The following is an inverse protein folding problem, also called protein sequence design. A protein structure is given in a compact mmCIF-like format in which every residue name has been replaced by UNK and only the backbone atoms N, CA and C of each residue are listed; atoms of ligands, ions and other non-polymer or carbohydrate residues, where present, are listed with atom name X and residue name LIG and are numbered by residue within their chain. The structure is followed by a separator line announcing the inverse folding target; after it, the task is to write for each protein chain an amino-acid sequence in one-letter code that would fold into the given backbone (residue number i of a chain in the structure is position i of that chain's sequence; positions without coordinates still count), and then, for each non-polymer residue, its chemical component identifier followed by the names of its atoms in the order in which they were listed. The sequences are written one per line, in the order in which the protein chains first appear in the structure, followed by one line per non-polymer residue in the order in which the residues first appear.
data_IF_496903408539
#
_entry.id   IF_496903408539
#
_cell.length_a   1.000
_cell.length_b   1.000
_cell.length_c   1.000
_cell.angle_alpha   90.00
_cell.angle_beta   90.00
_cell.angle_gamma   90.00
#
_symmetry.space_group_name_H-M   'P 1'
#
loop_
_entity.id
_entity.type
_entity.pdbx_description
1 polymer ?
#
# COMPACT_ATOMS: atom_id res chain seq x y z
N UNK A 1 12.61 -21.50 5.89
CA UNK A 1 12.80 -21.67 7.35
C UNK A 1 12.78 -22.42 8.74
N UNK A 2 10.95 -21.56 9.07
CA UNK A 2 10.16 -22.92 10.20
C UNK A 2 10.46 -24.50 9.78
N UNK A 3 10.02 -24.99 8.90
CA UNK A 3 10.37 -26.15 8.63
C UNK A 3 11.75 -26.66 8.87
N UNK A 4 12.71 -26.04 8.53
CA UNK A 4 13.93 -26.43 8.60
C UNK A 4 14.18 -26.11 10.41
N UNK A 5 13.64 -25.48 11.17
CA UNK A 5 14.07 -25.56 12.59
C UNK A 5 12.86 -26.30 13.08
N UNK A 6 11.62 -26.96 12.30
CA UNK A 6 10.99 -28.42 13.24
C UNK A 6 12.00 -29.49 13.02
N UNK A 7 12.91 -29.94 11.84
CA UNK A 7 14.34 -30.45 11.45
C UNK A 7 15.29 -30.72 12.41
N UNK A 8 15.55 -29.30 12.70
CA UNK A 8 16.73 -29.51 13.71
C UNK A 8 16.53 -29.70 14.76
N UNK A 9 15.45 -30.05 15.54
CA UNK A 9 15.01 -31.23 16.33
C UNK A 9 15.38 -32.57 16.37
N UNK A 10 16.33 -33.14 17.16
CA UNK A 10 17.05 -34.72 16.71
C UNK A 10 16.07 -34.99 17.18
N UNK A 11 14.73 -34.90 18.01
CA UNK A 11 13.08 -35.89 17.99
C UNK A 11 12.62 -36.06 16.14
N UNK A 12 12.49 -35.10 15.59
CA UNK A 12 11.68 -34.75 14.80
C UNK A 12 12.75 -35.71 13.79
N UNK A 13 13.85 -35.80 13.41
CA UNK A 13 14.90 -36.14 12.39
C UNK A 13 14.08 -37.93 11.92
N UNK A 14 14.02 -38.27 12.73
CA UNK A 14 13.12 -39.61 12.29
C UNK A 14 12.18 -39.48 11.39
N UNK A 15 11.15 -38.66 10.84
CA UNK A 15 10.19 -38.28 10.38
C UNK A 15 10.86 -37.88 8.55
N UNK A 16 12.36 -37.68 8.78
CA UNK A 16 12.96 -37.76 7.21
C UNK A 16 13.13 -39.37 6.59
N UNK A 17 13.30 -40.18 7.27
CA UNK A 17 13.10 -41.39 6.83
C UNK A 17 11.21 -41.87 6.08
N UNK A 18 10.56 -40.98 6.25
CA UNK A 18 9.27 -41.35 5.02
C UNK A 18 9.53 -41.05 3.99
N UNK A 19 10.86 -40.12 3.91
CA UNK A 19 11.10 -39.46 2.19
C UNK A 19 12.07 -40.13 1.69
N UNK A 20 12.81 -41.52 1.81
CA UNK A 20 13.84 -41.98 1.54
C UNK A 20 13.19 -42.54 0.06
N UNK A 21 11.81 -42.79 -0.48
CA UNK A 21 11.87 -43.13 -1.63
C UNK A 21 11.69 -41.83 -2.56
N UNK A 22 11.67 -40.97 -2.43
CA UNK A 22 12.16 -39.41 -3.01
C UNK A 22 13.56 -39.25 -3.54
N UNK A 23 14.25 -40.04 -3.00
CA UNK A 23 16.12 -39.32 -2.95
C UNK A 23 16.15 -40.85 -3.55
N UNK A 24 17.22 -40.10 -5.04
CA UNK A 24 18.09 -41.33 -6.02
C UNK A 24 19.05 -42.13 -5.00
N UNK A 25 19.93 -41.61 -4.12
CA UNK A 25 20.27 -42.72 -3.05
C UNK A 25 19.97 -43.11 -1.92
N UNK A 26 20.16 -44.35 -1.41
CA UNK A 26 19.26 -45.33 -0.19
C UNK A 26 20.48 -44.53 0.93
N UNK A 27 21.87 -43.70 0.34
CA UNK A 27 22.17 -43.35 1.59
C UNK A 27 22.39 -41.75 1.90
N UNK A 28 21.06 -41.03 1.00
CA UNK A 28 20.66 -39.89 1.25
C UNK A 28 20.56 -38.90 2.50
N UNK A 29 19.22 -39.65 2.70
CA UNK A 29 18.51 -39.67 3.95
C UNK A 29 18.99 -39.99 5.54
N UNK A 30 19.69 -40.86 5.37
CA UNK A 30 20.74 -41.67 6.65
C UNK A 30 22.36 -40.68 6.19
N UNK A 31 22.32 -40.02 5.41
CA UNK A 31 23.61 -38.98 5.63
C UNK A 31 22.59 -37.90 6.43
N UNK A 32 21.57 -37.72 5.91
CA UNK A 32 21.20 -35.89 5.76
C UNK A 32 20.86 -35.62 7.52
N UNK A 33 20.13 -37.38 8.03
CA UNK A 33 19.85 -37.51 9.39
C UNK A 33 21.26 -37.70 10.47
N UNK A 34 22.16 -38.17 9.53
CA UNK A 34 23.54 -38.07 10.58
C UNK A 34 24.26 -37.00 10.79
N UNK A 35 24.19 -35.92 10.04
CA UNK A 35 24.84 -34.86 9.74
C UNK A 35 23.98 -33.90 10.49
N UNK A 36 22.38 -33.89 10.52
CA UNK A 36 21.54 -33.08 11.68
C UNK A 36 21.88 -33.82 13.08
N UNK A 37 21.93 -34.97 13.35
CA UNK A 37 22.20 -35.78 14.70
C UNK A 37 23.75 -35.09 15.31
N UNK A 38 24.95 -35.29 14.49
CA UNK A 38 26.16 -35.23 14.88
C UNK A 38 26.88 -33.93 14.72
N UNK A 39 26.63 -33.25 13.63
CA UNK A 39 27.35 -31.82 13.40
C UNK A 39 26.74 -30.49 14.88
N UNK A 40 28.08 -30.11 15.20
CA UNK A 40 27.65 -29.10 16.08
C UNK A 40 27.69 -27.50 15.39
N UNK A 41 27.71 -27.80 13.79
CA UNK A 41 27.64 -26.46 13.39
C UNK A 41 26.19 -26.20 12.68
N UNK A 42 26.09 -25.01 12.86
CA UNK A 42 24.39 -24.92 12.56
C UNK A 42 24.21 -25.05 11.28
N UNK A 43 25.01 -24.36 10.55
CA UNK A 43 25.65 -24.36 9.07
C UNK A 43 25.67 -25.06 8.14
N UNK A 44 26.43 -26.17 8.95
CA UNK A 44 26.38 -28.26 8.25
C UNK A 44 25.34 -28.51 7.92
N UNK A 45 24.30 -28.22 9.36
CA UNK A 45 22.64 -29.03 9.38
C UNK A 45 21.52 -28.03 8.52
N UNK A 46 21.93 -26.85 8.46
CA UNK A 46 20.90 -26.09 7.32
C UNK A 46 21.52 -26.43 6.07
N UNK A 47 22.59 -26.37 5.45
CA UNK A 47 22.96 -26.96 4.39
C UNK A 47 22.09 -28.30 3.86
N UNK A 48 22.14 -29.08 4.87
CA UNK A 48 21.62 -31.16 4.74
C UNK A 48 19.84 -30.33 4.84
N UNK A 49 19.20 -29.78 5.55
CA UNK A 49 17.93 -29.46 6.10
C UNK A 49 17.78 -28.85 4.19
N UNK A 50 18.40 -28.51 3.55
CA UNK A 50 18.13 -27.19 2.65
C UNK A 50 18.25 -28.30 1.12
N UNK A 51 18.93 -28.96 1.03
CA UNK A 51 19.22 -30.40 0.50
C UNK A 51 17.93 -30.95 0.70
N UNK A 52 17.26 -31.59 1.38
CA UNK A 52 16.48 -32.14 1.58
C UNK A 52 15.53 -31.11 1.31
N UNK A 53 15.07 -29.97 1.42
CA UNK A 53 13.47 -29.25 0.96
C UNK A 53 13.40 -29.31 -0.20
N UNK A 54 14.81 -29.05 -1.00
CA UNK A 54 15.43 -28.44 -2.81
C UNK A 54 14.33 -29.87 -2.97
N UNK A 55 14.51 -30.97 -2.92
CA UNK A 55 14.08 -32.53 -3.70
C UNK A 55 12.89 -32.58 -3.39
N UNK A 56 12.34 -32.40 -1.86
CA UNK A 56 10.80 -32.49 -1.60
C UNK A 56 10.05 -31.61 -2.26
N UNK A 57 10.27 -30.50 -2.64
CA UNK A 57 9.94 -29.47 -2.93
C UNK A 57 8.99 -29.73 -4.42
N UNK A 58 10.66 -30.52 -5.31
CA UNK A 58 10.46 -30.80 -6.43
C UNK A 58 9.60 -31.79 -6.87
N UNK A 59 9.28 -32.44 -6.09
CA UNK A 59 7.79 -33.54 -5.75
C UNK A 59 6.66 -33.31 -4.95
N UNK A 60 5.61 -33.38 -6.11
CA UNK A 60 4.21 -32.79 -5.35
C UNK A 60 3.73 -33.74 -4.28
N UNK A 61 3.83 -35.20 -4.77
CA UNK A 61 3.56 -36.31 -3.68
C UNK A 61 4.68 -36.17 -2.42
N UNK A 62 5.76 -35.56 -2.23
CA UNK A 62 6.36 -36.17 -1.34
C UNK A 62 6.28 -34.49 -0.37
N UNK A 63 5.70 -33.01 -1.28
CA UNK A 63 5.14 -31.77 -0.87
C UNK A 63 4.06 -32.42 0.06
N UNK A 64 3.04 -33.24 -0.59
CA UNK A 64 1.61 -33.96 0.47
C UNK A 64 2.22 -34.58 1.48
N UNK A 65 3.22 -34.97 1.66
CA UNK A 65 3.62 -36.17 2.40
C UNK A 65 4.30 -35.39 3.71
N UNK A 66 5.11 -34.50 3.26
CA UNK A 66 6.13 -33.11 4.05
C UNK A 66 4.69 -32.19 5.02
N UNK A 67 3.37 -32.11 4.09
CA UNK A 67 2.44 -31.33 4.81
C UNK A 67 1.75 -32.02 6.03
N UNK A 68 1.60 -33.71 5.78
CA UNK A 68 1.05 -34.40 7.11
C UNK A 68 1.76 -34.66 8.06
N UNK A 69 3.46 -33.98 7.97
CA UNK A 69 4.43 -34.72 8.64
C UNK A 69 4.35 -33.39 9.58
N UNK A 70 4.47 -32.18 9.44
CA UNK A 70 4.09 -30.96 9.39
C UNK A 70 2.52 -30.86 10.40
N UNK A 71 1.52 -31.32 10.09
CA UNK A 71 0.34 -31.25 10.99
C UNK A 71 0.29 -32.15 12.25
N UNK A 72 1.16 -33.05 12.58
CA UNK A 72 1.43 -34.33 13.46
C UNK A 72 2.64 -33.35 14.31
N UNK A 73 3.95 -32.75 13.64
CA UNK A 73 5.02 -32.75 14.56
C UNK A 73 4.95 -30.99 14.83
N UNK A 74 4.01 -30.02 14.16
CA UNK A 74 3.58 -28.71 14.42
C UNK A 74 2.61 -28.10 14.16
N UNK A 75 1.26 -28.94 14.84
CA UNK A 75 0.23 -28.88 14.53
C UNK A 75 -0.48 -26.91 14.30
N UNK A 76 0.66 -26.34 14.99
CA UNK A 76 0.29 -24.69 15.16
C UNK A 76 1.17 -24.07 13.70
N UNK A 77 2.00 -24.14 13.22
CA UNK A 77 2.24 -24.30 12.02
C UNK A 77 1.70 -24.18 10.79
N UNK A 78 1.11 -25.76 10.45
CA UNK A 78 0.21 -26.29 10.16
C UNK A 78 -1.09 -25.21 10.13
N UNK A 79 -1.54 -25.12 11.28
CA UNK A 79 -3.12 -24.34 11.45
C UNK A 79 -2.58 -22.64 10.70
N UNK A 80 -1.39 -21.83 10.73
CA UNK A 80 -1.26 -20.86 10.51
C UNK A 80 -0.58 -21.12 8.67
N UNK A 81 -0.42 -21.97 8.18
CA UNK A 81 0.04 -21.86 7.16
C UNK A 81 -1.30 -22.07 5.97
N UNK A 82 -2.08 -22.81 6.86
CA UNK A 82 -3.42 -23.45 6.06
C UNK A 82 -5.00 -22.06 6.25
N UNK A 83 -4.48 -21.45 7.50
CA UNK A 83 -5.65 -20.18 7.35
C UNK A 83 -6.42 -20.98 7.98
N UNK A 84 -6.24 -22.03 8.70
CA UNK A 84 -7.49 -22.55 9.15
C UNK A 84 -8.68 -22.62 9.87
N UNK A 85 -8.07 -21.68 10.82
CA UNK A 85 -8.78 -21.24 11.82
C UNK A 85 -9.96 -20.00 11.36
N UNK A 86 -9.73 -19.34 10.43
CA UNK A 86 -10.20 -18.19 9.63
C UNK A 86 -11.80 -19.16 9.02
N UNK A 87 -13.01 -17.76 9.11
CA UNK A 87 -14.10 -18.19 8.49
C UNK A 87 -13.72 -17.51 7.18
N UNK A 88 -14.35 -18.83 6.20
CA UNK A 88 -14.51 -18.82 4.66
C UNK A 88 -15.13 -16.87 4.05
N UNK A 89 -16.25 -16.80 5.40
CA UNK A 89 -16.69 -15.56 4.76
C UNK A 89 -15.83 -14.41 5.69
N UNK A 90 -14.89 -14.14 6.36
CA UNK A 90 -13.97 -13.58 6.76
C UNK A 90 -14.06 -11.95 5.85
N UNK A 91 -14.31 -10.94 5.91
CA UNK A 91 -13.70 -10.22 5.26
C UNK A 91 -12.37 -9.46 4.66
N UNK A 92 -11.36 -9.53 6.11
CA UNK A 92 -9.95 -9.45 6.07
C UNK A 92 -9.41 -11.01 5.34
N UNK A 93 -9.99 -11.92 5.55
CA UNK A 93 -9.45 -12.84 4.35
C UNK A 93 -9.75 -12.64 3.13
N UNK A 94 -11.31 -12.34 2.71
CA UNK A 94 -11.33 -12.00 1.31
C UNK A 94 -10.30 -11.10 0.43
N UNK A 95 -10.08 -9.76 1.53
CA UNK A 95 -9.18 -8.61 0.83
C UNK A 95 -7.54 -9.18 0.79
N UNK A 96 -7.25 -9.80 1.44
CA UNK A 96 -5.87 -10.50 1.66
C UNK A 96 -5.32 -11.27 0.44
N UNK A 97 -6.97 -12.41 0.21
CA UNK A 97 -6.71 -12.99 -1.10
C UNK A 97 -6.73 -12.31 -2.48
N UNK A 98 -7.75 -11.48 -2.23
CA UNK A 98 -7.41 -10.71 -3.19
C UNK A 98 -6.58 -9.45 -3.55
N UNK A 99 -5.81 -9.51 -2.74
CA UNK A 99 -4.32 -8.10 -2.63
C UNK A 99 -3.15 -8.81 -3.00
N UNK A 100 -3.27 -10.07 -2.76
CA UNK A 100 -1.77 -10.56 -2.22
C UNK A 100 -2.07 -12.13 -3.34
N UNK A 101 -3.02 -12.28 -4.04
CA UNK A 101 -2.98 -13.23 -5.20
C UNK A 101 -3.85 -12.93 -6.17
N UNK A 102 -3.88 -12.15 -6.98
CA UNK A 102 -4.45 -11.32 -8.00
C UNK A 102 -5.36 -12.32 -8.67
N UNK A 103 -6.38 -12.62 -9.46
CA UNK A 103 -6.59 -12.98 -10.80
C UNK A 103 -5.68 -12.76 -11.71
N UNK A 104 -5.53 -14.87 -12.46
CA UNK A 104 -4.76 -13.98 -14.09
C UNK A 104 -3.60 -14.10 -14.02
N UNK A 105 -2.92 -14.25 -12.68
CA UNK A 105 -1.00 -14.49 -12.98
C UNK A 105 -1.03 -15.56 -11.94
N UNK A 106 -0.75 -16.66 -12.52
CA UNK A 106 -0.38 -17.87 -11.43
C UNK A 106 1.51 -17.44 -11.60
N UNK A 107 2.19 -16.73 -12.18
CA UNK A 107 2.99 -16.50 -11.84
C UNK A 107 3.90 -15.49 -10.97
N UNK A 108 3.03 -14.47 -10.53
CA UNK A 108 2.76 -13.33 -9.58
C UNK A 108 2.75 -13.75 -8.33
N UNK A 109 3.40 -14.54 -7.91
CA UNK A 109 3.46 -14.82 -6.42
C UNK A 109 3.74 -12.89 -5.42
N UNK A 110 2.63 -12.67 -5.20
CA UNK A 110 2.96 -10.88 -4.46
C UNK A 110 3.54 -11.50 -2.80
N UNK A 111 2.80 -12.01 -2.21
CA UNK A 111 3.03 -12.37 -1.02
C UNK A 111 4.41 -12.71 -0.91
N UNK A 112 5.47 -13.52 -1.78
CA UNK A 112 6.55 -13.68 -1.62
C UNK A 112 7.37 -12.45 -1.88
N UNK A 113 7.17 -12.41 -2.64
CA UNK A 113 7.84 -10.29 -3.10
C UNK A 113 7.50 -9.68 -2.18
N UNK A 114 6.51 -9.67 -1.16
CA UNK A 114 6.30 -8.48 -0.49
C UNK A 114 7.50 -9.00 0.74
N UNK A 115 7.12 -10.54 1.07
CA UNK A 115 8.12 -11.16 2.35
C UNK A 115 9.54 -10.90 2.29
N UNK A 116 9.83 -10.63 0.89
CA UNK A 116 11.31 -10.46 0.43
C UNK A 116 11.90 -8.95 0.95
N UNK A 117 10.86 -8.06 0.68
CA UNK A 117 11.10 -6.89 0.76
C UNK A 117 10.90 -5.59 1.81
N UNK A 118 9.86 -6.74 2.94
CA UNK A 118 9.69 -6.01 3.93
C UNK A 118 10.64 -6.35 4.89
N UNK A 119 10.44 -5.14 5.76
CA UNK A 119 11.71 -5.05 6.62
C UNK A 119 10.87 -4.78 8.25
N UNK A 120 10.71 -6.44 8.60
CA UNK A 120 9.54 -6.44 9.91
C UNK A 120 10.00 -5.56 10.89
N UNK A 121 11.17 -4.86 11.89
CA UNK A 121 11.85 -4.30 12.44
C UNK A 121 10.79 -3.31 12.28
N UNK A 122 11.29 -2.02 11.14
CA UNK A 122 10.70 -0.83 10.74
C UNK A 122 9.56 -0.46 10.46
N UNK A 123 8.68 -1.89 9.73
CA UNK A 123 6.84 -2.18 9.69
C UNK A 123 6.54 -2.24 11.18
N UNK A 124 6.43 -2.64 12.07
CA UNK A 124 5.99 -3.25 13.38
C UNK A 124 6.13 -1.21 14.01
N UNK A 125 7.62 -1.19 14.19
CA UNK A 125 7.95 -0.10 14.57
C UNK A 125 6.82 1.47 13.75
N UNK A 126 6.79 1.86 13.01
CA UNK A 126 5.59 2.63 11.99
C UNK A 126 3.99 2.04 12.41
N UNK A 127 3.69 1.09 12.65
CA UNK A 127 2.22 0.31 12.83
C UNK A 127 2.03 0.82 14.28
N UNK A 128 2.55 0.53 15.21
CA UNK A 128 2.65 0.81 16.60
C UNK A 128 2.47 2.25 16.63
N UNK A 129 2.98 3.31 15.46
CA UNK A 129 2.32 4.94 15.72
C UNK A 129 1.11 5.24 14.83
N UNK A 130 0.33 4.30 14.74
CA UNK A 130 -0.87 4.43 13.89
C UNK A 130 -2.08 4.59 15.07
N UNK A 131 -2.83 5.56 15.04
CA UNK A 131 -4.16 5.16 16.44
C UNK A 131 -4.91 4.14 16.34
N UNK A 132 -4.75 2.80 15.50
CA UNK A 132 -5.33 1.47 15.43
C UNK A 132 -4.02 0.81 16.04
N UNK A 133 -4.64 0.24 17.10
CA UNK A 133 -3.80 -0.91 17.49
C UNK A 133 -4.00 -2.49 17.10
N UNK A 134 -2.98 -2.86 16.88
CA UNK A 134 -2.12 -4.42 15.96
C UNK A 134 -1.42 -5.42 16.98
N UNK A 135 -2.27 -5.47 18.04
CA UNK A 135 -1.63 -6.51 19.52
C UNK A 135 -1.29 -7.65 18.65
N UNK A 136 -1.97 -8.31 18.26
CA UNK A 136 -1.49 -9.46 16.99
C UNK A 136 -0.51 -9.34 16.43
N UNK A 137 0.01 -8.23 15.76
CA UNK A 137 1.29 -8.18 14.85
C UNK A 137 2.17 -7.60 15.76
N UNK A 138 1.88 -7.00 16.62
CA UNK A 138 3.29 -6.26 17.90
C UNK A 138 3.97 -6.99 18.54
N UNK A 139 2.70 -8.54 18.85
CA UNK A 139 3.40 -9.41 20.09
C UNK A 139 3.55 -10.29 19.53
N UNK A 140 4.00 -10.52 18.12
CA UNK A 140 4.72 -11.46 17.12
C UNK A 140 6.09 -11.59 17.87
N UNK A 141 6.76 -12.80 18.00
CA UNK A 141 7.96 -13.36 19.30
C UNK A 141 8.87 -13.04 17.71
N UNK A 142 9.85 -11.95 18.09
CA UNK A 142 11.14 -12.15 16.95
C UNK A 142 11.43 -13.73 16.75
N UNK A 143 11.39 -13.77 15.45
CA UNK A 143 12.39 -14.94 15.05
C UNK A 143 13.70 -14.96 15.41
N UNK A 144 14.48 -15.81 16.60
CA UNK A 144 15.80 -15.45 15.79
C UNK A 144 16.61 -17.08 15.82
N UNK A 145 17.40 -17.41 14.69
CA UNK A 145 18.18 -18.36 14.93
C UNK A 145 19.70 -18.13 15.23
N UNK A 146 20.25 -18.39 16.65
CA UNK A 146 20.92 -18.64 16.69
C UNK A 146 21.09 -17.45 17.61
N UNK A 147 22.14 -16.68 17.42
CA UNK A 147 22.16 -15.09 17.88
C UNK A 147 21.93 -13.78 17.11
N UNK A 148 21.56 -14.73 15.63
CA UNK A 148 21.28 -13.36 14.60
C UNK A 148 19.54 -13.47 14.70
N UNK A 149 18.58 -12.06 13.81
CA UNK A 149 17.23 -12.02 13.64
C UNK A 149 17.02 -12.67 12.50
N UNK A 150 16.24 -13.40 12.00
CA UNK A 150 15.76 -13.92 10.57
C UNK A 150 14.79 -12.97 10.16
N UNK A 151 14.63 -12.23 9.45
CA UNK A 151 14.23 -10.60 9.15
C UNK A 151 12.93 -11.49 8.49
N UNK A 152 13.70 -12.62 7.18
CA UNK A 152 12.92 -12.64 6.28
C UNK A 152 11.83 -13.75 7.36
N UNK A 153 12.19 -14.75 7.50
CA UNK A 153 10.71 -15.38 8.68
C UNK A 153 10.43 -14.11 9.09
N UNK A 154 10.56 -13.10 9.77
CA UNK A 154 9.52 -12.31 10.67
C UNK A 154 8.42 -11.54 9.71
N UNK A 155 9.18 -11.17 8.49
CA UNK A 155 8.21 -11.09 7.40
C UNK A 155 7.16 -11.94 6.66
N UNK A 156 7.35 -12.65 6.82
CA UNK A 156 6.36 -13.98 6.15
C UNK A 156 5.61 -14.39 7.40
N UNK A 157 6.13 -14.24 8.73
CA UNK A 157 4.96 -14.41 9.58
C UNK A 157 4.34 -13.14 10.13
N UNK A 158 4.47 -12.03 9.77
CA UNK A 158 3.51 -10.68 9.77
C UNK A 158 2.53 -10.57 8.55
N UNK A 159 3.39 -11.55 8.04
CA UNK A 159 2.11 -11.50 6.45
C UNK A 159 0.87 -11.93 6.55
N UNK A 160 1.37 -13.47 7.17
CA UNK A 160 0.60 -14.80 7.31
C UNK A 160 0.05 -14.22 8.47
N UNK A 161 -0.01 -13.54 9.37
CA UNK A 161 -1.24 -12.71 10.29
C UNK A 161 -1.81 -11.80 10.16
N UNK A 162 -1.95 -11.12 8.84
CA UNK A 162 -2.44 -10.35 8.33
C UNK A 162 -4.13 -10.62 7.92
N UNK A 163 -4.31 -11.67 7.61
CA UNK A 163 -5.51 -12.86 7.84
C UNK A 163 -6.69 -12.92 8.83
N UNK A 164 -5.43 -13.08 10.15
CA UNK A 164 -5.92 -13.96 11.19
C UNK A 164 -6.88 -12.80 12.00
N UNK A 165 -6.33 -11.28 11.49
CA UNK A 165 -7.24 -10.28 12.22
C UNK A 165 -8.45 -9.99 12.18
N UNK A 166 -8.89 -9.89 13.37
CA UNK A 166 -10.50 -10.42 13.40
C UNK A 166 -10.58 -8.65 13.32
N UNK A 167 -10.98 -8.45 12.04
CA UNK A 167 -11.44 -7.20 12.22
C UNK A 167 -12.72 -6.87 10.90
N UNK A 168 -13.76 -6.12 11.24
CA UNK A 168 -14.68 -5.91 10.76
C UNK A 168 -14.75 -5.28 9.25
N UNK A 169 -13.87 -4.22 9.15
CA UNK A 169 -13.48 -3.14 8.64
C UNK A 169 -11.92 -3.46 7.27
N UNK A 170 -12.08 -3.59 6.56
CA UNK A 170 -10.99 -2.82 5.50
C UNK A 170 -9.73 -2.39 6.14
N UNK A 171 -9.88 -1.50 6.86
CA UNK A 171 -9.05 -0.47 7.24
C UNK A 171 -7.31 -1.35 7.86
N UNK A 172 -7.44 -2.14 8.39
CA UNK A 172 -5.95 -2.94 8.62
C UNK A 172 -5.16 -3.37 7.05
N UNK A 173 -5.63 -2.85 6.17
CA UNK A 173 -4.80 -2.57 4.56
C UNK A 173 -4.23 -1.57 4.15
N UNK A 174 -5.20 -0.76 4.71
CA UNK A 174 -4.66 0.71 4.73
C UNK A 174 -3.68 1.69 5.76
N UNK A 175 -3.50 0.96 7.02
CA UNK A 175 -2.85 1.33 7.88
C UNK A 175 -1.45 -0.04 7.41
N UNK A 176 -1.70 -0.93 7.31
CA UNK A 176 -0.49 -1.76 6.32
C UNK A 176 0.20 -0.94 5.51
N UNK A 177 -0.33 -0.32 4.66
CA UNK A 177 -0.10 0.55 3.60
C UNK A 177 0.35 1.74 4.05
N UNK A 178 0.18 2.21 4.60
CA UNK A 178 0.25 3.82 5.42
C UNK A 178 1.44 3.12 6.36
N UNK A 179 1.81 2.27 7.07
CA UNK A 179 2.81 1.95 7.84
C UNK A 179 3.79 1.67 7.09
N UNK A 180 3.72 0.78 5.80
CA UNK A 180 5.06 0.61 4.42
C UNK A 180 5.10 1.82 4.04
N UNK A 181 4.78 3.08 4.15
CA UNK A 181 4.73 4.21 3.24
C UNK A 181 5.31 5.16 4.09
N UNK A 182 5.42 5.28 5.70
CA UNK A 182 6.17 6.15 6.30
C UNK A 182 7.71 6.03 6.43
N UNK A 183 7.99 4.69 6.06
CA UNK A 183 9.20 4.16 6.18
C UNK A 183 10.05 3.89 4.55
N UNK A 184 11.34 4.66 4.45
CA UNK A 184 11.80 4.19 3.06
C UNK A 184 12.33 2.87 2.87
N UNK A 185 12.81 2.19 3.83
CA UNK A 185 12.83 0.74 3.28
C UNK A 185 11.86 -0.19 2.78
N UNK A 186 10.41 -0.11 3.49
CA UNK A 186 9.47 -0.41 3.36
C UNK A 186 8.58 0.08 2.28
N UNK A 187 8.52 0.81 1.58
CA UNK A 187 8.13 1.76 0.11
C UNK A 187 8.61 0.61 -0.53
N UNK A 188 9.52 -0.40 -1.13
CA UNK A 188 9.80 -0.94 -1.90
C UNK A 188 8.49 -1.69 -1.91
N UNK A 189 7.75 -2.85 -1.14
CA UNK A 189 6.60 -3.06 -0.57
C UNK A 189 5.64 -3.13 -1.44
N UNK A 190 5.23 -1.72 -1.67
CA UNK A 190 4.22 -0.86 -2.04
C UNK A 190 4.29 -0.62 -3.41
N UNK A 191 5.99 -1.00 -4.45
CA UNK A 191 6.13 -0.91 -5.66
C UNK A 191 5.18 -2.27 -6.16
N UNK A 192 5.21 -3.18 -5.70
CA UNK A 192 4.94 -4.56 -6.15
C UNK A 192 3.23 -4.32 -5.55
N UNK A 193 2.46 -4.40 -4.47
CA UNK A 193 1.49 -4.26 -3.67
C UNK A 193 0.30 -3.83 -4.62
N UNK A 194 0.77 -2.27 -4.28
CA UNK A 194 0.05 -0.82 -5.13
C UNK A 194 0.67 -0.06 -5.67
N UNK A 195 1.40 0.27 -6.55
CA UNK A 195 2.10 1.41 -7.34
C UNK A 195 1.37 2.79 -7.48
N UNK A 196 -0.25 2.72 -7.02
CA UNK A 196 -0.51 4.09 -7.10
C UNK A 196 -0.81 4.17 -5.27
N UNK A 197 -0.17 3.94 -4.15
CA UNK A 197 -0.76 3.69 -2.94
C UNK A 197 -0.86 5.05 -2.63
N UNK A 198 -0.21 6.32 -3.43
CA UNK A 198 -0.71 7.40 -2.97
C UNK A 198 -1.90 8.60 -3.00
N UNK A 199 -2.52 7.93 -4.07
CA UNK A 199 -4.00 8.34 -4.70
C UNK A 199 -4.74 7.42 -3.45
N UNK A 200 -4.62 6.26 -3.36
CA UNK A 200 -5.61 4.88 -2.91
C UNK A 200 -5.37 5.57 -1.37
N UNK A 201 -4.16 5.77 -0.77
CA UNK A 201 -4.57 6.33 1.02
C UNK A 201 -5.38 7.63 0.85
N UNK A 202 -5.24 8.77 0.05
CA UNK A 202 -5.35 10.00 -0.02
C UNK A 202 -7.31 9.92 -0.54
N UNK A 203 -7.87 9.22 -1.53
CA UNK A 203 -9.22 8.85 -1.36
C UNK A 203 -9.62 8.06 0.05
N UNK A 204 -8.80 7.11 0.72
CA UNK A 204 -9.12 6.42 1.94
C UNK A 204 -9.22 7.61 2.56
N UNK A 205 -8.53 8.86 3.15
CA UNK A 205 -8.70 9.83 4.13
C UNK A 205 -10.37 10.48 4.26
N UNK A 206 -10.06 11.16 2.52
CA UNK A 206 -11.13 11.68 2.47
C UNK A 206 -12.72 10.93 2.96
N UNK A 207 -12.42 9.32 2.69
CA UNK A 207 -13.68 8.67 2.73
C UNK A 207 -13.80 8.90 4.34
N UNK A 208 -12.81 8.68 5.09
CA UNK A 208 -12.56 8.16 7.04
C UNK A 208 -13.14 9.47 7.41
N UNK A 209 -13.21 10.69 6.29
CA UNK A 209 -13.45 12.05 6.91
C UNK A 209 -15.10 12.23 6.61
N UNK A 210 -15.56 11.60 5.57
CA UNK A 210 -17.43 11.49 5.21
C UNK A 210 -17.99 10.73 6.45
N UNK A 211 -17.47 9.43 6.94
CA UNK A 211 -17.35 8.79 7.93
C UNK A 211 -17.95 9.59 8.94
N UNK A 212 -16.76 10.25 9.55
CA UNK A 212 -16.84 11.29 10.62
C UNK A 212 -17.55 12.51 10.26
N UNK A 213 -17.95 13.02 9.30
CA UNK A 213 -19.45 14.26 9.59
C UNK A 213 -19.97 13.58 9.31
N UNK A 214 -20.89 12.19 9.16
CA UNK A 214 -22.22 11.33 9.16
C UNK A 214 -23.06 11.91 10.02
N UNK A 215 -23.08 13.21 10.86
CA UNK A 215 -23.89 13.68 11.63
C UNK A 215 -24.12 15.19 10.60
N UNK A 216 -24.70 14.71 9.51
CA UNK A 216 -25.29 15.78 8.83
C UNK A 216 -24.10 16.67 7.59
N UNK A 217 -24.01 15.88 6.88
CA UNK A 217 -23.97 16.57 5.31
C UNK A 217 -24.53 15.80 4.28
N UNK A 218 -25.55 16.24 3.92
CA UNK A 218 -26.17 15.94 2.84
C UNK A 218 -25.28 16.02 1.42
N UNK A 219 -25.56 14.74 0.75
CA UNK A 219 -25.47 14.71 -0.75
C UNK A 219 -25.14 15.01 -1.51
N UNK A 220 -24.19 16.03 -1.12
CA UNK A 220 -23.58 16.92 -2.18
C UNK A 220 -22.02 17.05 -3.06
N UNK A 221 -21.65 16.02 -2.76
CA UNK A 221 -19.96 15.77 -3.51
C UNK A 221 -19.82 14.10 -3.74
N UNK A 222 -20.75 13.71 -4.32
CA UNK A 222 -20.47 12.59 -5.26
C UNK A 222 -20.19 12.72 -6.92
N UNK A 223 -19.01 12.51 -7.05
CA UNK A 223 -18.42 12.67 -8.41
C UNK A 223 -18.74 11.14 -8.79
N UNK A 224 -19.89 10.86 -9.05
CA UNK A 224 -20.54 9.35 -9.72
C UNK A 224 -20.24 10.14 -11.30
N UNK A 225 -19.80 9.53 -12.61
CA UNK A 225 -20.14 9.52 -13.60
C UNK A 225 -20.89 10.94 -14.37
N UNK A 226 -19.81 11.70 -14.60
CA UNK A 226 -20.32 13.03 -15.21
C UNK A 226 -21.02 12.60 -16.43
N UNK A 227 -22.42 12.74 -16.53
CA UNK A 227 -23.64 12.59 -17.31
C UNK A 227 -22.78 14.21 -18.66
N UNK A 228 -22.69 13.39 -19.71
CA UNK A 228 -21.88 14.38 -20.90
C UNK A 228 -23.24 15.83 -21.24
N UNK A 229 -22.68 16.87 -20.58
CA UNK A 229 -23.59 17.95 -20.27
C UNK A 229 -23.10 18.82 -21.88
N UNK A 230 -23.53 18.86 -22.88
CA UNK A 230 -23.45 18.88 -24.34
C UNK A 230 -24.29 20.59 -24.29
N UNK A 231 -24.55 21.02 -22.92
CA UNK A 231 -25.58 22.84 -22.72
C UNK A 231 -24.51 23.30 -22.00
N UNK A 232 -24.65 24.54 -22.36
CA UNK A 232 -24.28 25.76 -21.63
C UNK A 232 -25.28 26.18 -20.35
N UNK A 233 -24.37 25.87 -19.40
CA UNK A 233 -25.30 26.21 -18.12
C UNK A 233 -25.62 27.25 -17.61
N UNK A 234 -26.80 27.77 -17.25
CA UNK A 234 -26.86 29.51 -16.87
C UNK A 234 -26.40 29.28 -15.11
N UNK A 235 -25.89 30.80 -15.47
CA UNK A 235 -25.20 31.15 -14.18
C UNK A 235 -26.25 30.96 -12.74
N UNK A 236 -27.80 30.88 -12.91
CA UNK A 236 -28.60 30.86 -12.00
C UNK A 236 -28.17 29.45 -11.42
N UNK A 237 -27.82 28.08 -12.23
CA UNK A 237 -27.59 27.16 -11.67
C UNK A 237 -26.82 26.91 -10.78
N UNK A 238 -25.63 27.78 -10.59
CA UNK A 238 -24.22 27.75 -9.43
C UNK A 238 -25.14 28.59 -8.16
N UNK A 239 -26.37 29.00 -7.87
CA UNK A 239 -26.29 30.00 -6.87
C UNK A 239 -26.67 28.93 -5.59
N UNK A 240 -26.92 27.78 -5.48
CA UNK A 240 -26.78 27.32 -4.53
C UNK A 240 -25.86 26.68 -4.05
N UNK A 241 -24.40 26.70 -4.73
CA UNK A 241 -23.25 26.31 -4.42
C UNK A 241 -22.18 27.79 -3.86
N UNK A 242 -22.97 28.59 -4.10
CA UNK A 242 -22.62 29.80 -3.70
C UNK A 242 -22.86 30.19 -2.16
N UNK A 243 -21.60 28.94 -1.25
CA UNK A 243 -22.27 29.25 0.66
C UNK A 243 -22.47 30.75 0.90
N UNK A 244 -22.86 30.76 2.11
CA UNK A 244 -22.94 31.72 2.83
C UNK A 244 -22.00 31.87 3.64
N UNK A 245 -20.78 31.56 3.37
CA UNK A 245 -19.54 31.43 4.37
C UNK A 245 -18.90 33.00 4.20
N UNK A 246 -19.55 33.97 4.91
CA UNK A 246 -19.13 35.62 5.54
C UNK A 246 -19.05 35.18 7.10
N UNK A 247 -18.81 34.29 7.40
CA UNK A 247 -18.32 34.70 9.02
C UNK A 247 -16.69 33.75 9.62
N UNK A 248 -16.16 33.01 8.51
CA UNK A 248 -15.15 33.05 8.70
C UNK A 248 -13.91 32.85 7.79
N UNK A 249 -14.01 34.27 7.66
CA UNK A 249 -12.97 35.52 6.68
C UNK A 249 -11.57 35.18 8.01
N UNK A 250 -10.66 34.17 7.78
CA UNK A 250 -9.51 34.15 8.46
C UNK A 250 -8.64 35.09 7.35
N UNK A 251 -8.09 36.37 8.28
CA UNK A 251 -7.33 37.37 7.02
C UNK A 251 -6.50 36.42 6.81
N UNK A 252 -6.19 36.15 5.15
CA UNK A 252 -5.48 35.37 4.25
C UNK A 252 -4.65 36.12 4.30
N UNK A 253 -3.20 35.61 4.84
CA UNK A 253 -2.13 35.82 5.05
C UNK A 253 -1.67 36.37 3.49
N UNK A 254 -1.33 37.77 3.34
CA UNK A 254 -0.76 38.36 2.46
C UNK A 254 0.44 38.13 1.53
N UNK A 255 -0.45 37.71 -0.03
CA UNK A 255 0.16 36.53 -0.48
C UNK A 255 1.46 37.71 -0.98
N UNK A 256 2.50 36.61 -1.08
CA UNK A 256 3.44 37.62 -1.55
C UNK A 256 4.71 36.87 -2.33
N UNK A 257 4.61 37.22 -3.30
CA UNK A 257 5.29 36.94 -4.76
C UNK A 257 7.25 36.27 -4.22
N UNK A 258 7.50 35.55 -5.10
CA UNK A 258 9.05 35.63 -5.10
C UNK A 258 9.44 36.50 -6.22
N UNK A 259 10.52 36.50 -6.39
CA UNK A 259 11.30 37.56 -7.35
C UNK A 259 11.14 37.20 -8.27
N UNK A 260 11.38 36.04 -8.75
CA UNK A 260 11.17 35.13 -10.87
C UNK A 260 9.10 35.34 -10.57
N UNK A 261 8.37 35.65 -9.67
CA UNK A 261 7.14 35.61 -9.80
C UNK A 261 6.31 37.11 -10.25
N UNK A 262 7.27 37.78 -9.43
CA UNK A 262 6.93 39.22 -9.99
C UNK A 262 7.53 40.10 -11.29
N UNK A 263 8.67 39.17 -11.78
CA UNK A 263 8.35 39.22 -12.98
C UNK A 263 7.91 39.15 -14.09
N UNK A 264 7.39 37.55 -13.62
CA UNK A 264 6.33 36.73 -14.10
C UNK A 264 5.01 37.91 -14.16
N UNK A 265 4.46 38.48 -13.14
CA UNK A 265 3.59 38.89 -13.23
C UNK A 265 3.42 40.89 -13.53
N UNK A 266 4.85 41.25 -13.65
CA UNK A 266 4.81 42.74 -14.20
C UNK A 266 4.22 43.33 -15.52
N UNK A 267 3.88 42.77 -16.45
CA UNK A 267 3.42 42.69 -17.78
C UNK A 267 1.92 42.72 -17.75
N UNK A 268 1.80 41.77 -16.61
CA UNK A 268 0.10 41.42 -16.44
C UNK A 268 -0.48 42.59 -15.89
N UNK A 269 0.25 43.23 -14.64
CA UNK A 269 -0.14 44.44 -13.60
C UNK A 269 -0.13 45.41 -14.52
N UNK A 270 0.51 45.94 -15.46
CA UNK A 270 0.48 47.07 -16.58
C UNK A 270 -0.51 46.90 -16.97
N UNK A 271 -1.34 46.09 -17.51
CA UNK A 271 -2.43 46.14 -18.19
C UNK A 271 -2.32 45.33 -19.11
N UNK A 272 -1.12 44.89 -19.90
CA UNK A 272 -0.74 44.37 -21.62
C UNK A 272 -1.34 42.61 -21.07
N UNK A 273 -1.84 42.21 -22.20
CA UNK A 273 -2.14 41.05 -22.64
C UNK A 273 -0.90 40.27 -22.49
N UNK A 274 -0.83 39.40 -21.51
CA UNK A 274 0.45 38.66 -21.08
C UNK A 274 0.12 37.18 -21.38
N UNK A 275 1.28 36.23 -21.31
CA UNK A 275 1.45 34.91 -21.46
C UNK A 275 2.52 34.58 -20.45
N UNK A 276 2.14 33.74 -19.24
CA UNK A 276 3.06 33.36 -18.36
C UNK A 276 3.50 32.33 -18.77
N UNK A 277 4.68 31.95 -18.67
CA UNK A 277 5.18 30.65 -19.14
C UNK A 277 6.65 30.25 -17.53
N UNK A 278 5.69 29.43 -17.07
CA UNK A 278 6.67 29.24 -16.13
C UNK A 278 6.68 26.97 -15.92
N UNK A 279 8.01 26.70 -15.28
CA UNK A 279 7.47 25.45 -14.86
C UNK A 279 6.70 24.41 -14.16
N UNK A 280 6.02 23.68 -14.05
CA UNK A 280 5.17 22.96 -12.84
C UNK A 280 5.58 23.46 -11.80
N UNK A 281 5.06 23.60 -11.17
CA UNK A 281 5.09 23.92 -9.17
C UNK A 281 6.14 25.04 -9.04
N UNK A 282 6.11 26.07 -10.24
CA UNK A 282 6.69 27.18 -9.74
C UNK A 282 5.53 28.35 -9.42
N UNK A 283 4.26 28.27 -9.22
CA UNK A 283 3.31 28.77 -8.40
C UNK A 283 2.46 29.72 -9.24
N UNK A 284 2.57 29.61 -10.83
CA UNK A 284 1.68 30.27 -11.42
C UNK A 284 -0.09 30.49 -11.56
N UNK A 285 -0.37 29.57 -10.23
CA UNK A 285 -1.43 29.89 -10.00
C UNK A 285 -1.85 31.06 -8.67
N UNK A 286 -0.49 31.24 -7.71
CA UNK A 286 -0.12 32.24 -7.18
C UNK A 286 0.21 33.68 -7.96
N UNK A 287 0.63 33.72 -9.15
CA UNK A 287 0.93 34.94 -10.04
C UNK A 287 -0.47 35.59 -10.67
N UNK A 288 -1.25 34.34 -11.09
CA UNK A 288 -2.32 34.96 -11.33
C UNK A 288 -3.37 35.32 -10.44
N UNK A 289 -3.68 35.02 -9.30
CA UNK A 289 -4.51 35.59 -8.36
C UNK A 289 -3.77 37.19 -8.16
N UNK A 290 -2.49 36.85 -7.76
CA UNK A 290 -1.70 38.16 -7.88
C UNK A 290 -2.45 39.11 -8.48
N UNK A 291 -2.29 39.00 -9.87
CA UNK A 291 -2.73 39.76 -10.53
C UNK A 291 -4.89 40.43 -10.94
N UNK A 292 -5.00 39.33 -10.64
CA UNK A 292 -6.50 39.35 -10.61
C UNK A 292 -6.81 40.66 -9.19
N UNK A 293 -6.50 40.12 -8.11
CA UNK A 293 -6.45 41.33 -6.56
C UNK A 293 -5.81 42.22 -7.03
N UNK A 294 -4.85 42.66 -7.33
CA UNK A 294 -4.27 43.96 -7.93
C UNK A 294 -4.73 44.56 -8.59
N UNK A 295 -5.67 44.01 -10.14
CA UNK A 295 -6.66 44.37 -10.55
C UNK A 295 -8.02 44.81 -10.15
N UNK A 296 -8.59 44.10 -9.46
CA UNK A 296 -10.06 44.53 -8.68
C UNK A 296 -9.30 45.59 -7.86
N UNK A 297 -8.37 45.35 -6.98
CA UNK A 297 -7.57 46.86 -6.03
C UNK A 297 -7.70 48.20 -6.77
N UNK A 298 -7.01 48.20 -8.06
CA UNK A 298 -6.36 49.57 -8.81
C UNK A 298 -8.24 49.49 -8.97
N UNK A 299 -9.56 48.89 -9.08
CA UNK A 299 -10.50 49.17 -10.42
C UNK A 299 -11.79 50.39 -8.99
N UNK A 300 -11.11 49.23 -7.69
CA UNK A 300 -12.03 49.73 -6.61
C UNK A 300 -11.42 50.94 -5.76
N UNK A 301 -10.03 52.07 -6.20
CA UNK A 301 -9.54 52.79 -6.11
C UNK A 301 -9.91 53.95 -6.80
N UNK A 302 -10.22 53.53 -8.32
CA UNK A 302 -10.47 54.27 -8.96
C UNK A 302 -11.96 54.08 -9.20
N UNK A 303 -12.86 54.12 -8.51
CA UNK A 303 -14.42 53.77 -8.12
C UNK A 303 -15.14 53.58 -9.76
N UNK A 304 -14.51 52.63 -10.30
CA UNK A 304 -14.99 51.79 -11.78
C UNK A 304 -16.45 50.80 -11.04
N UNK A 305 -17.21 50.01 -11.30
CA UNK A 305 -17.68 49.55 -11.37
C UNK A 305 -17.49 48.09 -11.72
N UNK A 306 -17.14 47.27 -10.24
CA UNK A 306 -16.74 45.91 -10.85
C UNK A 306 -17.28 44.89 -11.43
N UNK A 307 -18.65 45.36 -12.35
CA UNK A 307 -19.08 44.51 -12.95
C UNK A 307 -18.99 43.98 -14.20
N UNK A 308 -17.48 44.09 -14.47
CA UNK A 308 -17.10 43.31 -15.30
C UNK A 308 -16.40 41.60 -14.84
N UNK A 309 -16.81 40.81 -14.30
CA UNK A 309 -16.00 39.74 -13.92
C UNK A 309 -15.03 39.59 -14.41
N UNK A 310 -14.09 38.92 -13.28
CA UNK A 310 -12.83 37.89 -13.54
C UNK A 310 -13.30 36.47 -14.00
N UNK A 311 -13.09 36.43 -14.99
CA UNK A 311 -13.07 34.82 -15.55
C UNK A 311 -12.18 34.19 -15.49
N UNK A 312 -12.36 33.15 -14.95
CA UNK A 312 -10.79 32.11 -14.91
C UNK A 312 -11.10 30.97 -15.61
N UNK A 313 -11.15 30.79 -17.21
CA UNK A 313 -10.92 29.59 -17.47
C UNK A 313 -9.72 28.55 -17.43
N UNK A 314 -10.18 27.15 -16.82
CA UNK A 314 -8.92 26.33 -16.14
C UNK A 314 -9.81 25.07 -16.79
N UNK A 315 -8.88 24.73 -18.16
CA UNK A 315 -8.50 23.47 -18.81
C UNK A 315 -8.24 22.22 -18.19
N UNK A 316 -9.18 21.34 -17.48
CA UNK A 316 -8.52 19.97 -17.50
C UNK A 316 -8.50 18.87 -18.13
N UNK A 317 -6.86 19.25 -18.80
CA UNK A 317 -6.51 17.57 -19.83
C UNK A 317 -6.78 16.33 -19.39
N UNK A 318 -7.88 15.69 -19.04
CA UNK A 318 -7.57 14.70 -18.76
C UNK A 318 -7.34 13.49 -19.79
N UNK A 319 -5.85 13.22 -19.54
CA UNK A 319 -5.37 11.96 -20.51
C UNK A 319 -5.81 11.02 -20.30
N UNK A 320 -7.15 10.37 -21.00
CA UNK A 320 -7.71 9.02 -21.45
C UNK A 320 -6.49 8.88 -20.69
N UNK A 321 -7.00 7.23 -19.75
CA UNK A 321 -6.22 6.49 -19.95
C UNK A 321 -6.07 5.38 -21.45
N UNK A 322 -5.02 5.32 -21.80
CA UNK A 322 -4.93 4.66 -23.18
C UNK A 322 -5.36 3.11 -23.23
N UNK A 323 -6.68 3.12 -23.88
CA UNK A 323 -7.18 1.65 -23.67
C UNK A 323 -6.97 0.80 -25.22
N UNK A 324 -6.61 -0.03 -24.43
CA UNK A 324 -5.81 -1.43 -25.21
C UNK A 324 -5.69 -0.76 -26.75
N UNK A 325 -4.45 -0.98 -27.47
CA UNK A 325 -4.51 -1.81 -29.18
C UNK A 325 -4.54 -2.84 -28.84
N UNK A 326 -5.75 -2.94 -29.93
CA UNK A 326 -6.18 -4.50 -30.44
C UNK A 326 -4.69 -4.81 -31.14
N UNK A 327 -3.91 -6.04 -30.95
CA UNK A 327 -2.89 -6.28 -31.77
C UNK A 327 -3.46 -6.40 -33.36
N UNK A 328 -3.23 -6.08 -34.41
CA UNK A 328 -3.06 -6.02 -35.61
C UNK A 328 -1.76 -5.96 -36.18
N UNK A 329 -1.00 -7.32 -36.09
CA UNK A 329 -0.32 -7.82 -37.29
C UNK A 329 0.91 -8.96 -36.45
#
# INVERSE_FOLDING_TARGET
MEIIQMFINPANVRYLEEFQEYFESSEDIPAIMREVRVSDKLDEKLYALHYFLDVVFDNLDAVKKLDAVIKIVNPDLWNEAHLRNISSDSLSLKLFLEKFFPEGDEELILLDRCAAALDAEFFVNSLNKLDNGYPELISIKVPTFGEEIDERYWAARILRTLPLLNRNTDDWFYDFVKACSRDPYNRAVLFYLLPNYEEVLENRLIEKRRRRTGKSVKDDEFVGAVPEITEMRKPSDYAHFRTSVCDDVQESETLKLRPYQEELAEAALRGKNTIACAPTGSGKTEVAIHVATSHLDERAENHQPARNGHEFLINQSVRPAVAGFPSML
#
